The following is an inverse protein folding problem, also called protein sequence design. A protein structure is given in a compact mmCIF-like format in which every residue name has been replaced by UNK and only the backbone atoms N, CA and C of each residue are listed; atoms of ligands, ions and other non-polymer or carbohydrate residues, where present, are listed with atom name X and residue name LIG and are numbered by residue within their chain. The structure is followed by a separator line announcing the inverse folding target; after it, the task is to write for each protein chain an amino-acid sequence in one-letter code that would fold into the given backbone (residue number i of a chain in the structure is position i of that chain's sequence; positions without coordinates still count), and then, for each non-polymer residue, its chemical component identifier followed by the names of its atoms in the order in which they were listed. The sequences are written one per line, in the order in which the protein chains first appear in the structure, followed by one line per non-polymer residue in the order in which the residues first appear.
data_IF_165763070250
#
_entry.id   IF_165763070250
#
_cell.length_a   1.000
_cell.length_b   1.000
_cell.length_c   1.000
_cell.angle_alpha   90.00
_cell.angle_beta   90.00
_cell.angle_gamma   90.00
#
_symmetry.space_group_name_H-M   'P 1'
#
loop_
_entity.id
_entity.type
_entity.pdbx_description
1 polymer ?
#
# COMPACT_ATOMS: atom_id res chain seq x y z
N UNK A 1 -4.31 -3.94 -2.45
CA UNK A 1 -3.05 -3.54 -1.90
C UNK A 1 -2.81 -2.22 -0.71
N UNK A 2 -1.69 -2.70 0.08
CA UNK A 2 -2.05 -2.18 0.98
C UNK A 2 -1.45 -0.61 0.91
N UNK A 3 -1.52 0.53 1.56
CA UNK A 3 -1.58 1.63 1.14
C UNK A 3 -1.92 2.96 2.73
N UNK A 4 -0.77 4.11 2.89
CA UNK A 4 -1.76 4.44 4.22
C UNK A 4 -2.85 4.80 4.22
N UNK A 5 -3.69 5.75 2.98
CA UNK A 5 -4.63 5.45 3.13
C UNK A 5 -5.63 4.79 3.76
N UNK A 6 -5.22 3.62 2.94
CA UNK A 6 -6.50 2.67 3.19
C UNK A 6 -6.06 2.19 4.93
N UNK A 7 -4.92 2.35 5.51
CA UNK A 7 -4.82 2.38 6.95
C UNK A 7 -5.29 2.71 8.05
N UNK A 8 -4.93 4.22 7.13
CA UNK A 8 -5.52 5.62 8.19
C UNK A 8 -7.14 5.18 8.15
N UNK A 9 -7.96 5.37 7.14
CA UNK A 9 -9.20 4.88 6.60
C UNK A 9 -9.92 4.10 7.83
N UNK A 10 -9.44 2.76 7.98
CA UNK A 10 -10.03 1.46 9.04
C UNK A 10 -9.28 1.60 10.19
N UNK A 11 -8.67 2.66 10.77
CA UNK A 11 -7.87 2.62 11.94
C UNK A 11 -9.05 2.79 12.66
N UNK A 12 -10.43 3.22 12.50
CA UNK A 12 -11.31 3.61 13.59
C UNK A 12 -11.95 2.11 14.31
N UNK A 13 -11.52 1.29 12.98
CA UNK A 13 -12.00 -0.23 13.62
C UNK A 13 -11.21 -0.72 14.10
N UNK A 14 -11.68 -1.98 14.97
CA UNK A 14 -11.51 -2.83 15.95
C UNK A 14 -10.28 -3.44 15.21
N UNK A 15 -10.33 -4.48 14.19
CA UNK A 15 -9.79 -5.30 13.60
C UNK A 15 -7.89 -4.48 13.60
N UNK A 16 -7.97 -3.43 13.18
CA UNK A 16 -7.05 -2.28 13.23
C UNK A 16 -5.98 -2.31 14.33
N UNK A 17 -7.57 -1.85 15.25
CA UNK A 17 -6.82 -1.25 16.90
C UNK A 17 -6.24 -2.84 17.06
N UNK A 18 -6.55 -4.01 17.26
CA UNK A 18 -6.23 -5.31 17.03
C UNK A 18 -4.58 -5.20 17.09
N UNK A 19 -4.35 -5.07 15.72
CA UNK A 19 -3.17 -5.37 15.09
C UNK A 19 -2.36 -4.34 15.47
N UNK A 20 -2.29 -3.11 15.58
CA UNK A 20 -2.10 -1.98 16.31
C UNK A 20 -1.54 -2.69 18.18
N UNK A 21 -2.34 -2.97 18.40
CA UNK A 21 -1.96 -3.25 20.08
C UNK A 21 -1.41 -5.12 20.16
N UNK A 22 -1.42 -5.80 19.18
CA UNK A 22 -0.37 -7.14 18.81
C UNK A 22 1.10 -6.82 18.78
N UNK A 23 1.41 -5.33 17.94
CA UNK A 23 2.58 -4.97 17.44
C UNK A 23 3.09 -4.71 18.66
N UNK A 24 2.34 -3.78 19.56
CA UNK A 24 2.83 -2.93 20.83
C UNK A 24 3.13 -4.01 21.79
N UNK A 25 2.58 -5.04 21.65
CA UNK A 25 2.38 -6.68 22.78
C UNK A 25 3.81 -7.37 22.24
N UNK A 26 3.86 -7.06 21.14
CA UNK A 26 5.62 -7.67 20.52
C UNK A 26 6.48 -7.20 21.04
N UNK A 27 6.29 -6.24 20.59
CA UNK A 27 7.81 -5.06 20.78
C UNK A 27 7.75 -4.95 22.21
N UNK A 28 7.01 -4.69 22.83
CA UNK A 28 7.07 -5.28 24.37
C UNK A 28 7.82 -6.40 25.11
N UNK A 29 7.36 -7.23 24.38
CA UNK A 29 7.66 -8.57 24.76
C UNK A 29 9.31 -8.98 24.57
N UNK A 30 9.76 -8.48 23.34
CA UNK A 30 11.30 -8.41 22.52
C UNK A 30 11.90 -7.50 23.58
N UNK A 31 11.32 -6.13 23.77
CA UNK A 31 11.99 -6.03 25.12
C UNK A 31 12.53 -5.74 26.34
N UNK A 32 11.68 -6.94 26.61
CA UNK A 32 11.63 -7.67 28.27
C UNK A 32 12.59 -8.86 27.84
N UNK A 33 12.92 -9.63 27.05
CA UNK A 33 14.30 -10.21 27.08
C UNK A 33 14.97 -10.02 26.22
N UNK A 34 15.23 -8.62 26.87
CA UNK A 34 16.72 -7.71 26.57
C UNK A 34 16.68 -6.55 25.45
N UNK A 35 17.28 -5.40 26.13
CA UNK A 35 16.81 -4.35 25.05
C UNK A 35 17.78 -4.46 23.73
N UNK A 36 16.89 -4.93 22.58
CA UNK A 36 17.24 -5.02 21.25
C UNK A 36 17.70 -3.84 20.73
N UNK A 37 18.56 -3.50 20.06
CA UNK A 37 19.12 -1.93 19.70
C UNK A 37 18.12 -1.42 18.72
N UNK A 38 17.72 0.24 18.92
CA UNK A 38 16.99 0.67 17.67
C UNK A 38 16.30 1.34 18.37
N UNK A 39 15.28 2.18 17.52
CA UNK A 39 13.89 3.18 18.49
C UNK A 39 12.98 1.80 18.50
N UNK A 40 12.58 1.87 19.84
CA UNK A 40 11.04 0.97 19.72
C UNK A 40 10.05 1.49 18.83
N UNK A 41 9.29 2.92 18.92
CA UNK A 41 8.38 2.76 18.35
C UNK A 41 8.89 2.50 16.41
N UNK A 42 9.96 3.31 15.97
CA UNK A 42 10.33 1.82 14.73
C UNK A 42 9.81 0.95 14.51
N UNK A 43 10.13 0.05 15.52
CA UNK A 43 9.92 -1.31 15.69
C UNK A 43 8.10 -2.04 15.25
N UNK A 44 8.09 -0.77 16.94
CA UNK A 44 6.28 -1.07 16.39
C UNK A 44 5.99 -1.08 15.02
N UNK A 45 6.11 -0.03 14.69
CA UNK A 45 5.72 0.52 13.16
C UNK A 45 5.81 -0.72 12.19
N UNK A 46 7.45 -1.10 12.16
CA UNK A 46 7.51 -2.37 11.14
C UNK A 46 6.67 -3.52 11.71
N UNK A 47 6.20 -4.06 12.28
CA UNK A 47 5.87 -5.06 13.54
C UNK A 47 4.30 -4.56 12.50
N UNK A 48 3.61 -3.39 13.22
CA UNK A 48 2.55 -3.56 12.64
C UNK A 48 2.21 -3.73 10.90
N UNK A 49 2.97 -2.66 10.42
CA UNK A 49 2.37 -3.12 8.94
C UNK A 49 3.07 -4.77 8.39
N UNK A 50 4.04 -5.50 8.98
CA UNK A 50 3.93 -7.10 8.76
C UNK A 50 2.92 -7.57 9.49
N UNK A 51 2.63 -7.50 10.35
CA UNK A 51 1.02 -8.01 11.24
C UNK A 51 -0.31 -7.98 9.99
N UNK A 52 -0.05 -6.70 9.71
CA UNK A 52 -0.84 -6.45 8.59
C UNK A 52 -0.78 -7.22 7.94
N UNK A 53 0.29 -7.05 6.86
CA UNK A 53 0.40 -7.62 5.69
C UNK A 53 0.45 -9.05 5.96
N UNK A 54 0.58 -9.56 6.99
CA UNK A 54 0.64 -11.21 6.93
C UNK A 54 -1.10 -11.41 7.10
N UNK A 55 -1.97 -10.61 7.52
CA UNK A 55 -3.02 -10.89 7.74
C UNK A 55 -3.85 -11.21 6.35
N UNK A 56 -3.69 -9.70 5.41
CA UNK A 56 -3.95 -9.35 4.32
C UNK A 56 -3.22 -10.93 3.02
N UNK A 57 -1.97 -11.06 3.30
CA UNK A 57 -1.65 -11.95 2.47
C UNK A 57 -2.21 -13.38 2.51
N UNK A 58 -2.93 -13.86 3.98
CA UNK A 58 -3.73 -15.24 3.95
C UNK A 58 -4.91 -15.21 3.35
N UNK A 59 -5.43 -13.98 3.01
CA UNK A 59 -7.30 -13.39 2.03
C UNK A 59 -6.51 -13.67 0.73
N UNK A 60 -5.76 -13.01 0.38
CA UNK A 60 -5.41 -12.73 -1.14
C UNK A 60 -4.68 -13.95 -1.97
N UNK A 61 -5.11 -14.46 -2.89
CA UNK A 61 -4.43 -15.80 -4.07
C UNK A 61 -3.93 -15.05 -4.68
N UNK A 62 -3.70 -13.82 -4.91
CA UNK A 62 -2.40 -13.20 -5.54
C UNK A 62 -1.21 -12.65 -4.58
N UNK A 63 -0.31 -11.92 -5.08
CA UNK A 63 0.90 -10.90 -4.51
C UNK A 63 0.38 -10.45 -3.45
N UNK A 64 0.72 -9.97 -2.30
CA UNK A 64 0.73 -8.96 -1.12
C UNK A 64 1.60 -7.65 -1.49
N UNK A 65 0.79 -6.37 -2.10
CA UNK A 65 1.28 -5.23 -2.24
C UNK A 65 1.51 -4.63 -0.74
N UNK A 66 2.79 -4.55 -0.36
CA UNK A 66 2.76 -3.66 0.67
C UNK A 66 3.91 -2.48 0.62
N UNK A 67 4.21 -1.54 1.28
CA UNK A 67 4.90 -0.10 1.05
C UNK A 67 6.26 -0.08 1.82
N UNK A 68 7.32 0.70 1.36
CA UNK A 68 8.11 1.02 2.03
C UNK A 68 7.49 2.68 2.77
N UNK A 69 7.97 2.98 4.18
CA UNK A 69 7.71 4.12 4.73
C UNK A 69 8.06 5.35 3.72
N UNK A 70 7.16 6.14 3.60
CA UNK A 70 7.53 6.96 1.97
C UNK A 70 7.84 8.47 2.87
N UNK A 71 8.44 8.68 4.14
CA UNK A 71 8.83 9.51 5.09
C UNK A 71 10.41 9.26 4.03
N UNK A 72 10.96 7.92 3.63
CA UNK A 72 12.21 7.53 3.16
C UNK A 72 12.57 8.02 1.80
N UNK A 73 11.66 8.73 1.42
CA UNK A 73 11.90 8.59 -0.18
C UNK A 73 13.00 9.58 -1.14
N UNK A 74 13.69 10.19 -0.21
CA UNK A 74 15.03 11.11 -0.60
C UNK A 74 16.20 9.95 -0.21
N UNK A 75 16.55 9.07 0.77
CA UNK A 75 17.16 8.18 1.08
C UNK A 75 17.25 6.67 0.11
N UNK A 76 17.84 6.50 -0.83
CA UNK A 76 17.86 4.78 -1.07
C UNK A 76 18.68 3.92 0.18
N UNK A 77 19.26 4.00 0.46
CA UNK A 77 20.00 3.11 1.36
C UNK A 77 18.74 2.88 2.86
N UNK A 78 18.38 4.07 2.99
CA UNK A 78 16.99 3.78 4.21
C UNK A 78 15.89 3.03 3.67
N UNK A 79 15.28 3.17 2.05
CA UNK A 79 14.71 2.79 1.69
C UNK A 79 14.57 1.10 1.70
N UNK A 80 15.88 1.09 0.80
CA UNK A 80 16.43 -0.90 0.64
C UNK A 80 16.50 -1.91 2.25
N UNK A 81 17.04 -0.66 3.33
CA UNK A 81 17.44 -0.94 4.57
C UNK A 81 15.86 -1.82 5.17
N UNK A 82 14.54 -0.77 5.36
CA UNK A 82 13.51 -1.02 5.74
C UNK A 82 12.96 -2.35 4.62
N UNK A 83 12.96 -2.19 3.25
CA UNK A 83 11.96 -3.39 2.88
C UNK A 83 13.02 -4.56 3.03
N UNK A 84 14.21 -4.51 3.15
CA UNK A 84 14.73 -6.14 3.93
C UNK A 84 14.75 -6.29 5.15
N UNK A 85 14.06 -5.20 6.08
CA UNK A 85 13.74 -5.55 7.70
C UNK A 85 12.62 -6.18 7.26
N UNK A 86 11.48 -5.87 6.50
CA UNK A 86 10.08 -6.12 6.68
C UNK A 86 10.16 -7.75 6.10
N UNK A 87 10.67 -7.99 4.72
CA UNK A 87 11.24 -9.17 3.87
C UNK A 87 11.86 -10.28 4.89
N UNK A 88 12.45 -9.64 5.75
CA UNK A 88 12.96 -10.43 7.21
C UNK A 88 11.51 -11.62 7.89
N UNK A 89 11.08 -10.10 8.28
CA UNK A 89 9.63 -10.65 9.00
C UNK A 89 9.01 -11.64 8.42
N UNK A 90 8.57 -10.92 6.69
CA UNK A 90 8.25 -12.19 6.48
C UNK A 90 8.45 -13.37 5.88
N UNK A 91 9.95 -13.52 6.05
CA UNK A 91 10.72 -14.73 5.40
C UNK A 91 10.69 -15.89 6.57
N UNK A 92 10.41 -15.44 7.20
CA UNK A 92 10.64 -15.99 9.17
C UNK A 92 9.10 -16.60 8.99
N UNK A 93 8.02 -16.15 8.59
CA UNK A 93 6.82 -16.99 8.26
C UNK A 93 6.88 -17.96 7.05
N UNK A 94 7.87 -17.73 6.45
CA UNK A 94 8.02 -18.93 5.65
C UNK A 94 7.38 -17.99 3.91
N UNK A 95 7.05 -16.72 3.86
CA UNK A 95 6.46 -16.32 2.59
C UNK A 95 7.57 -16.18 2.05
N UNK A 96 7.43 -16.76 0.35
CA UNK A 96 8.08 -16.84 -0.51
C UNK A 96 8.13 -14.89 -1.15
N UNK A 97 9.24 -14.74 -1.86
CA UNK A 97 9.87 -12.79 -2.07
C UNK A 97 8.94 -12.92 -3.53
N UNK A 98 8.54 -14.00 -4.01
CA UNK A 98 7.87 -13.35 -5.18
C UNK A 98 6.70 -13.11 -4.94
N UNK A 99 5.82 -13.48 -3.65
CA UNK A 99 4.53 -13.30 -2.79
C UNK A 99 4.25 -11.96 -2.42
N UNK A 100 5.14 -10.94 -2.84
CA UNK A 100 5.50 -9.70 -2.04
C UNK A 100 6.42 -8.54 -2.73
N UNK A 101 5.09 -7.36 -2.65
CA UNK A 101 5.63 -6.56 -3.75
C UNK A 101 5.67 -5.36 -2.74
N UNK A 102 7.20 -4.61 -2.44
CA UNK A 102 7.51 -3.52 -1.51
C UNK A 102 6.59 -2.23 -2.91
N UNK A 103 6.03 -1.40 -2.03
CA UNK A 103 5.90 0.05 -2.86
C UNK A 103 6.50 0.61 -2.75
N UNK A 104 7.71 1.89 -3.84
CA UNK A 104 8.65 2.60 -3.48
C UNK A 104 7.84 3.71 -4.16
N UNK A 105 8.51 5.04 -3.80
CA UNK A 105 7.66 5.84 -4.09
C UNK A 105 8.98 6.31 -5.52
N UNK A 106 8.59 6.92 -6.43
CA UNK A 106 8.99 6.45 -7.76
C UNK A 106 9.71 7.99 -7.95
N UNK A 107 10.67 8.09 -6.58
CA UNK A 107 11.93 9.63 -7.04
C UNK A 107 12.58 8.63 -7.21
N UNK A 108 14.30 9.66 -7.76
CA UNK A 108 15.56 9.35 -8.22
C UNK A 108 16.14 8.61 -7.51
N UNK A 109 16.26 8.75 -6.23
CA UNK A 109 16.56 7.83 -5.26
C UNK A 109 15.90 6.60 -5.02
N UNK A 110 13.98 6.32 -5.21
CA UNK A 110 13.64 5.03 -4.95
C UNK A 110 13.57 4.10 -6.11
N UNK A 111 13.85 5.21 -7.42
CA UNK A 111 14.19 3.94 -8.77
C UNK A 111 15.84 3.48 -8.81
N UNK A 112 16.44 3.54 -7.76
CA UNK A 112 18.17 3.32 -7.84
C UNK A 112 17.57 2.53 -6.12
N UNK A 113 16.74 1.90 -5.60
CA UNK A 113 17.02 1.12 -4.65
C UNK A 113 15.57 0.77 -5.14
N UNK A 114 14.70 0.61 -6.15
CA UNK A 114 13.97 -0.30 -6.73
C UNK A 114 15.09 -1.60 -7.81
N UNK A 115 15.57 -0.85 -8.59
CA UNK A 115 16.91 -1.50 -9.68
C UNK A 115 18.12 -2.71 -8.38
N UNK A 116 18.14 -1.52 -6.98
CA UNK A 116 18.94 -2.68 -6.24
C UNK A 116 17.80 -4.09 -5.16
N UNK A 117 17.13 -3.27 -5.29
CA UNK A 117 15.89 -4.23 -4.60
C UNK A 117 15.60 -5.92 -5.24
N UNK A 118 15.64 -5.42 -6.99
CA UNK A 118 15.24 -6.58 -7.63
C UNK A 118 16.34 -7.03 -8.19
N UNK A 119 17.60 -6.29 -8.23
CA UNK A 119 18.72 -7.30 -9.09
C UNK A 119 19.26 -7.54 -7.61
N UNK A 120 19.82 -7.25 -6.76
CA UNK A 120 20.50 -7.97 -5.52
C UNK A 120 19.96 -8.77 -5.02
N UNK A 121 18.95 -8.15 -4.81
CA UNK A 121 18.29 -8.85 -3.20
C UNK A 121 16.81 -9.77 -4.12
N UNK A 122 16.59 -9.87 -5.28
CA UNK A 122 15.36 -9.86 -6.10
C UNK A 122 14.17 -10.04 -4.90
N UNK A 123 13.83 -9.11 -4.39
CA UNK A 123 12.27 -8.46 -3.97
C UNK A 123 11.95 -7.51 -5.23
N UNK A 124 10.51 -8.42 -5.46
CA UNK A 124 9.55 -7.20 -6.19
C UNK A 124 9.22 -5.90 -5.64
N UNK A 125 9.28 -5.10 -6.43
CA UNK A 125 9.21 -3.64 -5.98
C UNK A 125 7.77 -3.42 -7.28
N UNK A 126 7.26 -2.42 -6.93
CA UNK A 126 6.55 -1.26 -7.13
C UNK A 126 6.63 -0.01 -7.15
N UNK A 127 6.59 0.72 -7.93
CA UNK A 127 7.01 2.06 -8.04
C UNK A 127 5.86 2.88 -8.62
N UNK A 128 5.68 3.49 -7.76
CA UNK A 128 4.04 4.30 -7.58
C UNK A 128 4.47 5.83 -7.54
N UNK A 129 3.26 6.77 -8.13
CA UNK A 129 3.40 8.10 -8.49
C UNK A 129 4.59 8.35 -9.79
N UNK A 130 3.80 7.52 -10.81
CA UNK A 130 4.96 7.54 -11.96
C UNK A 130 3.41 8.60 -12.78
N UNK A 131 4.21 9.74 -13.05
CA UNK A 131 3.24 10.83 -14.15
C UNK A 131 3.70 10.79 -15.62
N UNK A 132 4.47 10.46 -16.17
CA UNK A 132 5.23 10.81 -17.15
C UNK A 132 6.25 9.58 -17.91
N UNK A 133 5.64 9.42 -19.91
CA UNK A 133 6.60 8.07 -20.24
C UNK A 133 7.94 8.12 -19.61
N UNK A 134 9.12 9.40 -19.78
CA UNK A 134 10.21 9.09 -18.96
C UNK A 134 10.30 8.81 -18.19
N UNK A 135 9.68 8.74 -17.28
CA UNK A 135 9.67 8.68 -15.94
C UNK A 135 9.24 7.18 -15.80
N UNK A 136 8.28 6.44 -16.53
CA UNK A 136 7.92 5.72 -16.56
C UNK A 136 8.91 4.30 -16.94
N UNK A 137 9.33 4.59 -18.42
CA UNK A 137 10.78 4.21 -18.84
C UNK A 137 12.04 4.11 -18.02
N UNK A 138 12.30 5.17 -17.14
CA UNK A 138 13.18 5.24 -15.77
C UNK A 138 12.54 4.00 -14.81
N UNK A 139 11.43 3.36 -14.54
CA UNK A 139 10.87 2.34 -13.80
C UNK A 139 11.39 1.60 -14.42
N UNK A 140 10.73 1.15 -15.60
CA UNK A 140 11.73 -0.32 -16.71
C UNK A 140 12.60 -0.31 -16.58
N UNK A 141 13.80 0.91 -16.76
CA UNK A 141 15.33 0.67 -16.91
C UNK A 141 15.64 -0.12 -14.87
N UNK A 142 15.36 0.16 -14.43
CA UNK A 142 15.19 -0.62 -12.76
C UNK A 142 14.37 -1.61 -11.98
N UNK A 143 13.98 -2.34 -13.53
CA UNK A 143 13.56 -3.38 -13.46
C UNK A 143 12.45 -3.76 -12.43
N UNK A 144 11.73 -2.83 -12.24
CA UNK A 144 10.20 -3.21 -11.34
C UNK A 144 9.70 -4.24 -11.76
N UNK A 145 9.44 -4.86 -10.77
CA UNK A 145 8.17 -5.87 -11.02
C UNK A 145 6.76 -5.04 -11.60
N UNK A 146 6.36 -3.97 -10.84
CA UNK A 146 5.12 -3.00 -11.32
C UNK A 146 5.42 -1.87 -11.47
N UNK A 147 4.49 -1.15 -12.20
CA UNK A 147 4.51 0.62 -12.09
C UNK A 147 3.06 1.14 -11.72
N UNK A 148 2.96 1.70 -11.11
CA UNK A 148 1.62 2.90 -10.68
C UNK A 148 1.44 4.13 -10.75
N UNK A 149 0.21 3.74 -11.58
CA UNK A 149 -0.33 5.38 -12.28
C UNK A 149 -1.29 5.69 -12.01
N UNK A 150 -0.83 7.06 -10.85
CA UNK A 150 -2.09 7.78 -10.12
C UNK A 150 -2.94 8.43 -11.06
N UNK A 151 -4.38 8.09 -12.24
CA UNK A 151 -4.86 8.46 -12.79
C UNK A 151 -5.62 10.20 -12.93
N UNK A 152 -6.21 9.82 -11.47
CA UNK A 152 -7.48 11.18 -11.68
C UNK A 152 -6.22 12.13 -11.28
N UNK A 153 -5.35 12.11 -10.41
CA UNK A 153 -4.05 13.22 -10.17
C UNK A 153 -3.31 13.70 -11.71
N UNK A 154 -2.98 12.46 -12.43
CA UNK A 154 -2.63 12.88 -13.45
C UNK A 154 -3.40 14.13 -14.32
N UNK A 155 -4.79 13.57 -14.49
CA UNK A 155 -5.96 14.34 -15.31
C UNK A 155 -6.49 15.44 -15.13
N UNK A 156 -6.22 15.49 -13.38
CA UNK A 156 -6.74 16.98 -12.96
C UNK A 156 -5.58 18.00 -13.22
N UNK A 157 -4.21 17.81 -12.96
CA UNK A 157 -3.02 17.85 -13.27
C UNK A 157 -3.13 18.82 -14.70
N UNK A 158 -2.90 17.91 -15.96
CA UNK A 158 -3.59 18.51 -16.99
C UNK A 158 -4.99 19.89 -17.06
N UNK A 159 -6.03 19.66 -16.56
CA UNK A 159 -6.86 20.16 -16.54
C UNK A 159 -6.92 22.01 -15.93
N UNK A 160 -6.09 21.21 -14.71
CA UNK A 160 -5.20 22.69 -13.81
C UNK A 160 -4.31 23.70 -15.08
N UNK A 161 -3.54 23.40 -15.67
CA UNK A 161 -2.23 23.46 -16.36
C UNK A 161 -2.93 24.15 -17.72
N UNK A 162 -4.39 23.82 -18.05
CA UNK A 162 -4.81 24.15 -19.31
C UNK A 162 -6.05 25.03 -19.20
N UNK A 163 -6.01 25.20 -17.66
CA UNK A 163 -7.07 26.49 -17.37
C UNK A 163 -8.72 25.65 -17.67
N UNK A 164 -8.89 23.65 -18.14
CA UNK A 164 -9.97 23.59 -18.89
C UNK A 164 -10.29 22.41 -18.60
N UNK A 165 -11.64 21.99 -18.24
CA UNK A 165 -12.27 20.67 -17.80
C UNK A 165 -12.36 19.66 -19.27
N UNK A 166 -12.18 18.83 -19.13
CA UNK A 166 -12.38 18.02 -20.50
C UNK A 166 -13.11 16.88 -19.90
N UNK A 167 -14.22 17.20 -20.80
CA UNK A 167 -16.01 16.49 -20.55
C UNK A 167 -15.35 14.87 -21.54
N UNK A 168 -15.28 15.59 -22.69
CA UNK A 168 -14.83 14.23 -23.56
C UNK A 168 -13.13 13.44 -23.12
N UNK A 169 -13.65 12.55 -22.65
CA UNK A 169 -12.07 12.36 -22.03
C UNK A 169 -11.23 11.22 -23.34
N UNK A 170 -11.49 11.48 -24.20
CA UNK A 170 -11.09 10.89 -25.63
C UNK A 170 -10.21 11.85 -26.24
N UNK A 171 -10.52 12.89 -25.92
CA UNK A 171 -9.36 14.34 -26.52
C UNK A 171 -8.72 14.60 -24.81
N UNK A 172 -8.83 13.81 -24.39
CA UNK A 172 -8.14 14.01 -22.74
C UNK A 172 -6.60 13.92 -22.67
N UNK A 173 -5.37 15.01 -22.49
CA UNK A 173 -4.68 14.70 -22.78
C UNK A 173 -3.80 14.25 -21.72
N UNK A 174 -4.39 14.11 -21.03
CA UNK A 174 -3.55 12.41 -19.88
C UNK A 174 -4.17 11.86 -20.21
N UNK A 175 -5.15 11.17 -20.84
CA UNK A 175 -5.92 9.63 -20.98
C UNK A 175 -4.20 9.77 -22.15
N UNK A 176 -4.63 10.44 -23.44
CA UNK A 176 -3.53 10.40 -24.34
C UNK A 176 -1.73 10.01 -23.56
N UNK A 177 -1.39 10.68 -22.86
CA UNK A 177 -0.18 10.42 -21.82
C UNK A 177 -0.15 9.40 -21.00
N UNK A 178 -1.41 8.46 -20.84
CA UNK A 178 -1.12 7.21 -20.45
C UNK A 178 -1.22 6.20 -21.31
N UNK A 179 -2.20 6.39 -22.38
CA UNK A 179 -2.03 5.64 -23.94
C UNK A 179 -0.46 5.46 -23.87
N UNK A 180 -0.31 6.79 -24.18
CA UNK A 180 1.53 6.34 -24.93
C UNK A 180 2.59 5.42 -23.61
N UNK A 181 2.14 6.09 -22.95
CA UNK A 181 2.86 4.90 -21.62
C UNK A 181 2.56 3.13 -21.98
N UNK A 182 1.63 2.83 -21.86
CA UNK A 182 1.08 1.44 -22.04
C UNK A 182 1.33 1.10 -23.42
N UNK A 183 1.47 2.35 -25.25
CA UNK A 183 1.79 1.56 -25.93
C UNK A 183 3.29 1.36 -25.78
N UNK A 184 3.87 2.43 -25.06
CA UNK A 184 5.76 1.83 -25.53
C UNK A 184 6.11 0.60 -24.25
N UNK A 185 4.87 0.17 -23.26
CA UNK A 185 5.57 -1.18 -22.82
C UNK A 185 5.12 -2.14 -23.47
N UNK A 186 3.95 -1.94 -24.21
CA UNK A 186 3.66 -2.98 -25.41
C UNK A 186 4.20 -3.36 -26.20
N UNK A 187 5.04 -2.48 -27.11
CA UNK A 187 5.94 -1.94 -28.20
C UNK A 187 7.05 -2.69 -28.17
N UNK A 188 7.86 -2.35 -26.77
CA UNK A 188 8.91 -3.04 -25.80
C UNK A 188 8.94 -4.76 -25.50
N UNK A 189 7.84 -5.15 -25.29
CA UNK A 189 7.58 -6.22 -24.76
C UNK A 189 8.06 -6.43 -22.96
N UNK A 190 8.14 -5.23 -22.83
CA UNK A 190 8.92 -4.88 -21.25
C UNK A 190 7.58 -5.99 -20.33
N UNK A 191 8.34 -6.40 -19.32
CA UNK A 191 7.52 -7.41 -18.41
C UNK A 191 7.07 -6.55 -17.49
N UNK A 192 7.45 -5.30 -16.69
CA UNK A 192 7.08 -4.63 -15.73
C UNK A 192 5.58 -4.28 -15.98
N UNK A 193 4.89 -4.54 -14.68
CA UNK A 193 2.94 -4.53 -15.28
C UNK A 193 2.73 -3.21 -14.90
N UNK A 194 1.87 -2.67 -15.74
CA UNK A 194 1.45 -1.19 -15.33
C UNK A 194 -0.08 -1.45 -14.58
N UNK A 195 -0.04 -0.66 -13.60
CA UNK A 195 -1.31 -0.49 -12.77
C UNK A 195 -1.95 1.14 -12.39
N UNK A 196 -3.56 0.83 -13.02
CA UNK A 196 -3.64 2.14 -12.74
C UNK A 196 -3.99 2.42 -11.28
N UNK A 197 -3.97 3.28 -10.71
CA UNK A 197 -4.44 4.02 -9.60
C UNK A 197 -5.31 5.18 -9.66
N UNK A 198 -6.09 5.36 -8.07
CA UNK A 198 -6.70 7.09 -8.31
C UNK A 198 -7.83 7.48 -9.58
N UNK A 199 -8.43 6.25 -9.66
CA UNK A 199 -9.57 6.44 -10.75
C UNK A 199 -10.97 7.61 -10.44
N UNK A 200 -11.33 8.52 -11.10
CA UNK A 200 -11.90 9.49 -10.41
C UNK A 200 -13.85 9.25 -10.75
N UNK A 201 -13.69 8.54 -12.03
CA UNK A 201 -14.40 7.77 -12.96
C UNK A 201 -14.37 6.06 -13.61
N UNK A 202 -15.56 5.62 -13.52
CA UNK A 202 -15.33 4.10 -14.38
C UNK A 202 -15.10 4.64 -15.68
N UNK A 203 -15.78 5.94 -16.20
CA UNK A 203 -15.56 5.57 -17.41
C UNK A 203 -14.17 5.85 -18.19
N UNK A 204 -13.09 6.17 -17.30
CA UNK A 204 -11.60 6.49 -16.95
C UNK A 204 -11.32 5.16 -16.93
N UNK A 205 -11.80 4.46 -16.39
CA UNK A 205 -11.55 2.61 -16.32
C UNK A 205 -11.82 2.15 -17.80
N UNK A 206 -12.96 2.49 -18.38
CA UNK A 206 -13.05 1.83 -19.64
C UNK A 206 -12.44 2.32 -20.68
N UNK A 207 -11.84 3.05 -21.00
CA UNK A 207 -11.36 3.72 -21.50
C UNK A 207 -9.08 3.20 -21.60
N UNK A 208 -8.94 3.20 -20.25
CA UNK A 208 -7.77 2.91 -20.07
C UNK A 208 -7.69 1.15 -19.74
N UNK A 209 -8.33 0.74 -20.15
CA UNK A 209 -9.11 -0.68 -20.35
C UNK A 209 -7.34 -1.80 -20.75
N UNK A 210 -6.41 -1.30 -20.70
CA UNK A 210 -5.35 -1.99 -21.64
C UNK A 210 -4.49 -2.16 -20.00
N UNK A 211 -4.48 -1.48 -18.71
CA UNK A 211 -3.86 -1.82 -18.13
C UNK A 211 -3.75 -3.37 -17.52
N UNK A 212 -2.53 -3.42 -16.71
CA UNK A 212 -2.50 -4.82 -16.65
C UNK A 212 -3.22 -5.10 -14.94
N UNK A 213 -3.18 -4.50 -14.07
CA UNK A 213 -4.12 -4.32 -13.15
C UNK A 213 -4.91 -3.17 -12.64
N UNK A 214 -6.02 -3.12 -11.85
CA UNK A 214 -6.25 -1.45 -11.52
C UNK A 214 -6.42 -1.81 -10.40
N UNK A 215 -6.06 -0.50 -9.23
CA UNK A 215 -6.36 -0.76 -8.02
C UNK A 215 -7.43 0.35 -7.80
N UNK A 216 -8.76 -0.50 -7.29
CA UNK A 216 -10.13 0.40 -7.11
C UNK A 216 -10.12 0.58 -5.44
N UNK A 217 -10.93 1.49 -4.84
CA UNK A 217 -11.48 1.69 -3.77
C UNK A 217 -12.34 0.93 -3.04
N UNK A 218 -12.69 0.75 -2.16
CA UNK A 218 -14.37 -0.05 -1.27
C UNK A 218 -15.00 0.90 -2.24
N UNK A 219 -15.62 1.87 -1.79
CA UNK A 219 -16.94 2.23 -2.78
C UNK A 219 -16.98 2.04 -4.19
N UNK A 220 -15.87 1.51 -5.18
CA UNK A 220 -15.66 1.42 -6.55
C UNK A 220 -15.74 -0.17 -6.29
N UNK A 221 -15.63 -0.91 -5.44
CA UNK A 221 -16.07 -2.33 -6.16
C UNK A 221 -17.17 -2.68 -5.53
N UNK A 222 -17.97 -1.93 -4.38
CA UNK A 222 -19.07 -2.44 -4.29
C UNK A 222 -20.20 -2.09 -5.03
N UNK A 223 -20.09 -0.66 -5.70
CA UNK A 223 -20.85 -0.70 -7.32
C UNK A 223 -20.23 -1.38 -8.53
N UNK A 224 -18.76 -1.69 -8.48
CA UNK A 224 -18.46 -2.38 -9.69
C UNK A 224 -19.54 -4.02 -9.61
N UNK A 225 -19.76 -4.34 -8.20
CA UNK A 225 -20.96 -6.11 -8.22
C UNK A 225 -21.95 -5.91 -8.42
N UNK A 226 -23.00 -4.93 -9.03
CA UNK A 226 -23.93 -4.71 -9.59
C UNK A 226 -24.01 -3.44 -11.23
N UNK A 227 -22.56 -3.33 -11.41
CA UNK A 227 -22.09 -2.55 -12.45
C UNK A 227 -21.12 -3.36 -13.36
N UNK A 228 -21.31 -2.93 -14.87
CA UNK A 228 -20.27 -3.43 -15.69
C UNK A 228 -19.71 -2.37 -16.76
N UNK A 229 -18.59 -2.18 -16.18
CA UNK A 229 -17.37 -0.74 -17.06
C UNK A 229 -17.33 -1.60 -18.25
N UNK A 230 -17.81 -0.86 -19.50
CA UNK A 230 -17.69 -1.52 -21.44
C UNK A 230 -15.72 -0.89 -21.46
N UNK A 231 -14.67 -1.81 -21.50
CA UNK A 231 -13.53 -1.47 -22.06
C UNK A 231 -13.52 -1.26 -23.35
N UNK A 232 -12.77 0.15 -23.70
CA UNK A 232 -12.75 -0.11 -25.22
C UNK A 232 -10.59 -0.39 -25.13
N UNK A 233 -10.55 -1.75 -25.31
CA UNK A 233 -9.30 -1.96 -25.55
C UNK A 233 -9.13 -1.88 -27.14
N UNK A 234 -7.78 -0.99 -27.59
CA UNK A 234 -7.00 -1.27 -29.06
C UNK A 234 -7.34 0.17 -30.01
N UNK A 235 -8.19 0.97 -29.21
CA UNK A 235 -8.38 1.93 -30.41
C UNK A 235 -7.05 3.27 -29.85
N UNK A 236 -6.08 3.00 -29.99
CA UNK A 236 -5.15 3.83 -30.14
C UNK A 236 -4.64 4.79 -30.78
N UNK A 237 -5.07 5.88 -30.73
CA UNK A 237 -4.83 7.32 -31.30
C UNK A 237 -3.23 6.87 -32.72
N UNK A 238 -3.50 6.84 -34.10
CA UNK A 238 -1.73 7.11 -34.49
C UNK A 238 -1.01 8.41 -33.69
N UNK A 239 -1.34 9.28 -33.53
CA UNK A 239 -0.27 9.99 -32.23
C UNK A 239 0.33 9.66 -31.54
N UNK A 240 -0.59 8.32 -30.33
CA UNK A 240 0.12 7.61 -29.34
C UNK A 240 0.99 6.93 -30.19
N UNK A 241 0.73 6.15 -30.87
CA UNK A 241 1.99 4.70 -31.43
C UNK A 241 3.21 5.43 -31.83
N UNK A 242 2.81 6.85 -32.80
CA UNK A 242 4.06 7.48 -33.67
C UNK A 242 4.72 7.96 -31.94
N UNK A 243 4.34 8.02 -31.04
CA UNK A 243 5.52 8.62 -29.90
C UNK A 243 5.90 7.23 -28.81
N UNK A 244 4.87 6.20 -28.93
CA UNK A 244 5.91 5.54 -28.29
C UNK A 244 6.62 4.55 -28.93
N UNK A 245 6.71 4.71 -30.73
CA UNK A 245 7.65 4.23 -31.58
C UNK A 245 8.86 4.57 -31.61
N UNK A 246 8.70 6.45 -31.09
CA UNK A 246 9.52 7.33 -31.20
C UNK A 246 11.07 6.73 -29.98
N UNK A 247 10.15 6.31 -28.40
CA UNK A 247 10.70 6.55 -27.59
C UNK A 247 11.58 5.16 -27.35
N UNK A 248 12.63 5.81 -26.82
CA UNK A 248 14.23 4.59 -27.15
C UNK A 248 13.67 3.41 -26.12
N UNK A 249 14.13 2.22 -26.09
CA UNK A 249 14.78 1.14 -25.36
C UNK A 249 15.72 0.18 -25.61
N UNK A 250 16.14 -0.15 -24.81
CA UNK A 250 16.63 -0.01 -23.51
C UNK A 250 16.93 1.67 -23.00
N UNK A 251 16.99 2.04 -22.26
CA UNK A 251 17.24 3.34 -21.52
C UNK A 251 18.51 3.54 -21.41
N UNK A 252 19.28 4.53 -20.93
CA UNK A 252 20.65 4.75 -19.98
C UNK A 252 20.59 5.54 -18.89
N UNK A 253 19.43 5.73 -18.41
CA UNK A 253 18.79 6.80 -17.45
C UNK A 253 19.52 7.16 -15.83
N UNK A 254 19.63 5.69 -15.75
CA UNK A 254 19.90 5.34 -14.56
C UNK A 254 21.63 5.59 -14.28
N UNK A 255 22.39 5.81 -15.28
CA UNK A 255 23.69 6.04 -15.12
C UNK A 255 24.47 7.19 -16.14
N UNK A 256 23.49 7.95 -16.32
CA UNK A 256 23.40 9.29 -16.65
C UNK A 256 23.79 10.26 -14.98
N UNK A 257 25.32 10.85 -15.65
CA UNK A 257 25.17 12.09 -14.45
C UNK A 257 24.09 13.01 -13.82
N UNK A 258 23.69 12.98 -12.47
CA UNK A 258 22.90 13.54 -12.07
C UNK A 258 21.44 13.50 -12.40
N UNK A 259 21.15 12.15 -12.86
CA UNK A 259 20.36 11.71 -12.67
C UNK A 259 19.34 11.84 -14.06
N UNK A 260 18.04 11.43 -14.14
CA UNK A 260 17.19 11.25 -15.37
C UNK A 260 16.30 12.26 -15.20
N UNK A 261 15.71 13.00 -14.24
CA UNK A 261 15.36 14.32 -14.07
C UNK A 261 16.01 15.65 -14.88
N UNK A 262 16.88 15.42 -15.11
CA UNK A 262 18.07 16.83 -15.69
C UNK A 262 17.89 16.52 -17.61
N UNK A 263 17.27 15.50 -18.11
CA UNK A 263 16.51 14.87 -19.64
C UNK A 263 15.66 15.10 -19.37
N UNK A 264 14.72 15.51 -18.81
CA UNK A 264 13.14 15.90 -18.65
C UNK A 264 12.83 17.42 -19.32
N UNK A 265 11.82 17.54 -19.96
CA UNK A 265 11.65 18.58 -20.47
C UNK A 265 11.33 19.56 -19.17
N UNK A 266 10.87 21.18 -19.36
CA UNK A 266 10.39 21.94 -18.24
C UNK A 266 9.32 21.47 -17.20
N UNK A 267 8.38 20.96 -18.52
CA UNK A 267 6.77 20.42 -18.25
C UNK A 267 7.01 19.25 -17.79
N UNK A 268 7.74 18.51 -18.11
CA UNK A 268 8.00 17.11 -17.53
C UNK A 268 8.46 17.15 -16.14
N UNK A 269 9.29 18.10 -16.21
CA UNK A 269 9.85 18.16 -14.56
C UNK A 269 8.97 18.48 -13.33
N UNK A 270 7.91 19.90 -14.30
CA UNK A 270 6.84 20.19 -13.63
C UNK A 270 5.73 19.31 -12.98
N UNK A 271 5.37 18.66 -14.40
CA UNK A 271 4.62 17.27 -13.97
C UNK A 271 5.13 16.19 -12.70
N UNK A 272 6.36 15.80 -12.88
CA UNK A 272 6.91 14.79 -11.81
C UNK A 272 6.60 15.43 -10.52
N UNK A 273 7.16 16.95 -10.46
CA UNK A 273 7.19 17.23 -9.21
C UNK A 273 6.03 17.77 -8.67
N UNK A 274 5.03 18.22 -9.39
CA UNK A 274 3.79 18.56 -8.65
C UNK A 274 2.98 17.59 -7.99
N UNK A 275 3.23 16.09 -8.92
CA UNK A 275 2.35 15.06 -8.34
C UNK A 275 3.12 14.31 -7.64
N UNK A 276 4.44 14.04 -7.33
CA UNK A 276 5.20 13.75 -6.52
C UNK A 276 5.19 14.44 -5.46
N UNK A 277 5.67 15.75 -5.48
CA UNK A 277 5.56 16.17 -3.85
C UNK A 277 3.78 16.47 -3.46
N UNK A 278 2.80 16.47 -4.18
CA UNK A 278 1.25 16.76 -3.54
C UNK A 278 1.07 15.14 -3.14
N UNK A 279 1.61 14.06 -3.80
CA UNK A 279 1.22 12.99 -3.17
C UNK A 279 2.04 12.72 -1.91
N UNK A 280 3.02 11.90 -2.24
CA UNK A 280 4.19 12.71 -0.75
C UNK A 280 3.62 13.42 -0.04
N UNK A 281 3.20 14.00 -0.08
CA UNK A 281 2.79 15.22 0.86
C UNK A 281 1.57 14.64 2.15
N UNK A 282 0.39 14.55 1.32
CA UNK A 282 -0.62 13.98 1.64
C UNK A 282 -0.37 11.98 2.27
N UNK A 283 0.62 11.52 1.70
CA UNK A 283 0.61 10.28 2.17
C UNK A 283 1.38 10.30 3.63
N UNK A 284 2.66 11.71 3.42
CA UNK A 284 3.60 11.72 4.90
C UNK A 284 2.91 11.97 5.90
N UNK A 285 1.96 13.02 5.72
CA UNK A 285 0.76 13.75 6.82
C UNK A 285 -0.45 12.43 7.64
N UNK A 286 -0.77 11.33 6.64
CA UNK A 286 -1.29 9.97 6.77
C UNK A 286 -0.62 9.16 7.50
N UNK A 287 0.15 8.99 6.96
CA UNK A 287 1.36 8.06 8.03
C UNK A 287 1.43 8.31 9.20
N UNK A 288 2.13 9.95 9.78
CA UNK A 288 2.30 10.62 10.87
C UNK A 288 0.86 10.81 11.84
N UNK A 289 -0.46 10.73 11.02
CA UNK A 289 -1.32 10.07 11.98
C UNK A 289 -1.34 8.45 12.23
N UNK A 290 -0.59 7.65 11.56
CA UNK A 290 -1.23 6.07 12.00
C UNK A 290 0.08 5.90 13.00
N UNK A 291 1.28 6.56 13.01
CA UNK A 291 2.68 6.43 13.27
C UNK A 291 1.98 6.98 15.11
N UNK A 292 1.22 8.24 14.95
CA UNK A 292 0.76 8.80 16.01
C UNK A 292 -0.13 7.50 17.09
N UNK A 293 -0.85 6.70 16.52
CA UNK A 293 -1.90 5.73 17.14
C UNK A 293 -0.74 4.64 17.98
N UNK A 294 -0.16 4.09 17.09
CA UNK A 294 0.78 2.81 16.85
C UNK A 294 1.94 3.70 18.87
N UNK A 295 2.32 4.69 18.60
CA UNK A 295 3.45 5.21 19.44
C UNK A 295 2.50 5.53 20.56
N UNK A 296 1.02 6.04 20.87
CA UNK A 296 0.13 5.87 21.52
C UNK A 296 -0.11 4.49 22.65
N UNK A 297 -0.53 3.08 21.75
CA UNK A 297 -0.54 2.45 22.20
C UNK A 297 1.12 1.46 22.70
N UNK A 298 1.70 1.75 22.29
CA UNK A 298 3.28 0.81 22.53
C UNK A 298 3.25 1.63 24.13
N UNK A 299 3.37 3.37 24.37
CA UNK A 299 3.71 3.69 25.67
C UNK A 299 2.86 3.66 26.35
N UNK A 300 1.29 3.10 26.17
CA UNK A 300 0.23 2.73 26.83
C UNK A 300 0.91 1.18 27.82
N UNK A 301 1.27 0.02 26.72
CA UNK A 301 1.52 -1.08 27.13
C UNK A 301 3.27 -1.03 27.78
N UNK A 302 3.90 -0.20 27.61
CA UNK A 302 5.00 -0.12 28.08
C UNK A 302 4.63 0.73 29.49
N UNK A 303 4.36 1.52 29.60
CA UNK A 303 3.50 1.82 31.14
C UNK A 303 2.66 1.01 32.36
N UNK A 304 2.20 0.21 31.42
CA UNK A 304 1.27 -0.83 32.06
C UNK A 304 2.00 -2.04 32.25
N UNK A 305 2.43 -2.40 31.55
CA UNK A 305 4.07 -3.50 31.57
C UNK A 305 4.80 -2.71 33.04
N UNK A 306 5.16 -1.65 33.22
CA UNK A 306 6.71 -1.45 33.97
C UNK A 306 5.42 -0.84 35.63
N UNK A 307 4.08 -0.72 35.84
CA UNK A 307 3.82 -0.39 36.61
C UNK A 307 3.97 -1.73 37.81
N UNK A 308 3.95 -0.91 39.14
CA UNK A 308 3.88 -2.02 40.10
C UNK A 308 2.75 -2.46 40.52
N UNK A 309 2.52 -3.84 40.79
CA UNK A 309 1.26 -4.70 41.09
C UNK A 309 0.00 -3.77 41.63
N UNK A 310 0.36 -3.02 42.72
CA UNK A 310 0.30 -2.02 43.63
C UNK A 310 -0.79 -0.71 42.98
N UNK A 311 -0.35 -0.15 41.76
CA UNK A 311 -0.71 1.02 41.00
C UNK A 311 -2.04 0.50 39.64
N UNK A 312 -1.65 -0.48 39.50
CA UNK A 312 -2.69 -1.20 38.11
C UNK A 312 -3.57 -1.82 38.90
N UNK A 313 -3.79 -2.22 40.40
CA UNK A 313 -5.29 -2.28 41.23
C UNK A 313 -6.05 -1.38 41.90
N UNK A 314 -5.12 0.15 42.15
CA UNK A 314 -5.31 0.83 42.42
C UNK A 314 -6.65 1.38 42.16
N UNK A 315 -7.78 0.73 42.72
CA UNK A 315 -9.04 1.24 42.56
C UNK A 315 -9.02 2.43 42.99
N UNK A 316 -9.23 3.57 42.42
CA UNK A 316 -9.35 5.15 43.07
C UNK A 316 -9.80 5.25 43.85
N UNK A 317 -10.31 5.36 45.60
CA UNK A 317 -11.23 5.19 45.67
C UNK A 317 -13.20 5.61 45.66
N UNK A 318 -13.55 4.35 45.46
CA UNK A 318 -14.85 4.42 44.93
C UNK A 318 -15.87 4.78 46.28
N UNK A 319 -16.83 5.41 45.91
CA UNK A 319 -17.43 5.88 47.32
C UNK A 319 -18.20 4.44 47.60
N UNK A 320 -17.98 3.95 48.98
CA UNK A 320 -18.43 2.62 49.77
C UNK A 320 -19.91 2.56 49.24
N UNK A 321 -19.64 1.17 48.67
CA UNK A 321 -21.41 1.19 48.38
C UNK A 321 -21.83 0.29 49.38
N UNK A 322 -22.73 0.50 50.16
CA UNK A 322 -23.86 -0.07 50.48
C UNK A 322 -23.60 -1.85 50.69
N UNK A 323 -23.54 -2.60 51.55
CA UNK A 323 -23.89 -4.10 51.81
C UNK A 323 -25.49 -4.21 51.54
N UNK A 324 -25.78 -4.57 50.54
CA UNK A 324 -27.08 -5.27 50.42
C UNK A 324 -26.59 -6.62 49.46
N UNK A 325 -27.07 -7.64 49.77
CA UNK A 325 -27.06 -8.99 48.60
C UNK A 325 -25.70 -9.91 48.67
N UNK A 326 -26.40 -11.03 49.11
CA UNK A 326 -25.16 -12.52 48.99
C UNK A 326 -24.82 -12.55 47.64
N UNK A 327 -23.97 -13.30 47.51
CA UNK A 327 -23.38 -13.61 45.73
C UNK A 327 -23.76 -15.19 45.71
N UNK A 328 -24.34 -15.49 44.57
CA UNK A 328 -24.44 -16.85 44.27
C UNK A 328 -23.39 -17.28 43.87
N UNK A 329 -23.06 -18.85 44.01
CA UNK A 329 -22.36 -19.71 43.65
C UNK A 329 -21.50 -19.46 42.51
N UNK A 330 -20.49 -20.09 42.80
CA UNK A 330 -19.55 -20.58 41.86
C UNK A 330 -19.53 -22.08 41.20
N UNK A 331 -20.89 -22.51 40.67
CA UNK A 331 -21.06 -23.79 39.72
C UNK A 331 -21.41 -23.62 38.77
N UNK A 332 -20.38 -23.33 37.47
CA UNK A 332 -20.65 -24.43 36.23
C UNK A 332 -19.16 -23.65 35.72
N UNK A 333 -18.29 -24.65 35.18
CA UNK A 333 -16.75 -24.28 35.22
C UNK A 333 -17.11 -25.63 33.40
N UNK A 334 -16.26 -25.47 32.68
CA UNK A 334 -15.85 -25.87 31.43
C UNK A 334 -17.45 -26.73 30.56
N UNK A 335 -17.57 -26.12 29.20
CA UNK A 335 -17.89 -27.19 28.08
C UNK A 335 -16.87 -26.03 26.82
N UNK A 336 -15.40 -26.66 27.26
CA UNK A 336 -15.06 -26.45 25.56
C UNK A 336 -15.81 -27.07 24.44
N UNK A 337 -15.81 -26.18 23.10
CA UNK A 337 -16.27 -27.08 21.61
C UNK A 337 -15.45 -25.87 20.91
N UNK A 338 -14.63 -26.80 20.34
CA UNK A 338 -13.76 -26.19 19.07
C UNK A 338 -14.47 -25.61 18.43
N UNK A 339 -13.89 -24.14 18.42
CA UNK A 339 -14.28 -22.95 17.13
C UNK A 339 -13.06 -22.17 17.09
N UNK A 340 -11.93 -22.94 16.41
CA UNK A 340 -10.53 -22.45 16.23
C UNK A 340 -9.94 -22.22 14.99
N UNK A 341 -10.78 -22.37 13.90
CA UNK A 341 -10.31 -22.38 12.65
C UNK A 341 -11.34 -21.65 12.01
N UNK A 342 -12.82 -21.38 12.35
CA UNK A 342 -13.77 -20.67 11.76
C UNK A 342 -13.94 -19.14 11.93
N UNK A 343 -13.23 -18.81 13.46
CA UNK A 343 -13.17 -17.99 14.62
C UNK A 343 -12.38 -16.91 13.70
N UNK A 344 -10.59 -17.58 13.51
CA UNK A 344 -9.56 -16.48 12.29
C UNK A 344 -10.03 -16.64 11.42
N UNK A 345 -10.89 -16.60 10.40
CA UNK A 345 -11.51 -16.94 9.23
C UNK A 345 -12.28 -15.77 9.57
N UNK A 346 -13.19 -15.43 10.03
CA UNK A 346 -14.27 -14.32 9.94
C UNK A 346 -13.38 -13.38 10.78
N UNK A 347 -12.07 -13.55 11.43
CA UNK A 347 -11.39 -12.27 11.71
C UNK A 347 -10.69 -11.89 10.56
N UNK A 348 -10.56 -12.65 10.11
CA UNK A 348 -9.30 -12.23 8.51
C UNK A 348 -10.42 -11.70 7.74
N UNK A 349 -11.54 -12.17 7.63
CA UNK A 349 -12.28 -11.63 6.96
C UNK A 349 -12.92 -9.92 7.03
N UNK A 350 -13.28 -9.97 8.26
CA UNK A 350 -13.30 -8.39 8.77
C UNK A 350 -12.02 -8.11 8.19
N UNK A 351 -10.62 -7.76 8.61
CA UNK A 351 -9.53 -7.51 8.47
C UNK A 351 -9.95 -7.09 6.72
N UNK A 352 -10.31 -7.92 6.27
CA UNK A 352 -10.45 -7.92 4.46
C UNK A 352 -11.43 -6.69 4.43
N UNK A 353 -12.62 -6.54 4.80
CA UNK A 353 -13.89 -5.62 4.99
C UNK A 353 -13.04 -4.12 5.70
N UNK A 354 -12.20 -4.18 6.06
CA UNK A 354 -11.72 -3.19 6.97
C UNK A 354 -10.42 -2.27 6.02
N UNK A 355 -9.97 -3.23 5.09
CA UNK A 355 -8.58 -2.94 4.67
C UNK A 355 -9.08 -2.81 3.41
N UNK A 356 -9.41 -3.75 2.55
CA UNK A 356 -10.01 -3.55 1.45
C UNK A 356 -11.58 -3.47 0.62
N UNK A 357 -12.75 -3.43 1.98
CA UNK A 357 -13.82 -3.16 1.54
C UNK A 357 -14.69 -3.89 1.05
N UNK A 358 -14.44 -5.45 1.35
CA UNK A 358 -15.33 -5.92 0.71
C UNK A 358 -16.18 -7.28 1.62
N UNK A 359 -17.36 -7.57 1.82
CA UNK A 359 -17.81 -8.66 2.37
C UNK A 359 -17.71 -9.56 1.65
N UNK A 360 -16.90 -10.85 1.85
CA UNK A 360 -16.73 -11.79 1.22
C UNK A 360 -17.44 -13.19 1.52
N UNK A 361 -18.59 -13.29 1.61
CA UNK A 361 -19.40 -14.26 2.22
C UNK A 361 -19.26 -15.47 0.83
N UNK A 362 -18.33 -16.56 1.42
CA UNK A 362 -18.41 -17.69 0.18
C UNK A 362 -19.52 -17.53 -0.79
N UNK A 363 -19.43 -17.33 -2.05
CA UNK A 363 -20.21 -17.82 -3.04
C UNK A 363 -19.79 -18.95 -3.68
N UNK A 364 -19.70 -20.09 -3.07
CA UNK A 364 -19.89 -21.39 -3.22
C UNK A 364 -19.33 -22.24 -4.35
N UNK A 365 -18.56 -23.72 -4.02
CA UNK A 365 -18.02 -24.08 -4.95
C UNK A 365 -18.18 -24.07 -6.13
N UNK A 366 -17.51 -24.63 -7.09
CA UNK A 366 -17.66 -25.03 -8.68
C UNK A 366 -18.60 -23.73 -9.83
N UNK A 367 -16.68 -23.46 -9.92
CA UNK A 367 -16.76 -23.91 -11.61
C UNK A 367 -15.70 -23.57 -12.09
N UNK A 368 -14.91 -24.55 -12.75
CA UNK A 368 -13.62 -24.53 -13.84
C UNK A 368 -14.10 -23.67 -15.08
N UNK A 369 -13.33 -23.58 -15.46
CA UNK A 369 -13.21 -23.11 -17.01
C UNK A 369 -12.05 -22.45 -17.18
#
# INVERSE_FOLDING_TARGET
MLCPSAILNALPRTEIAYHIWVAAKKTFEEWQRGPSGGNRHQRAMDQFLFELGMAVSKLVTGPHVTFVDPRKHEDTRAMIDHAKRLYKMFKAQGIRPEYIVFSVPATEAGIIAARELSTKYNLNVNLYLVSSLIHAMACAEAEAAAVSIPIGQLLDWYERRRNTVHIDLRIHPGIEAIQTILAYFRFNNIKTKLIGTDFRKFAEMGILGDFDAVCVSEYQIDKLRWSTVPTSSGETSPSVLLRAGQAQYPTNFLTVEGGFIKLLSSESRNLIKDIMDGGLKEIKEKMGKIEAAVVSEVDRQFKVGTMKLKELYAVGDTPKAKKTGTPPSLDKVFETRNVAKDSEREELLAIMECILGTDYRDSDEDEVF
#
